data_IF_039185651487
#
_entry.id   IF_039185651487
#
_cell.length_a   1.000
_cell.length_b   1.000
_cell.length_c   1.000
_cell.angle_alpha   90.00
_cell.angle_beta   90.00
_cell.angle_gamma   90.00
#
_symmetry.space_group_name_H-M   'P 1'
#
loop_
_entity.id
_entity.type
_entity.pdbx_description
1 polymer ?
#
# COMPACT_ATOMS: atom_id res chain seq x y z
N UNK A 1 -24.23 41.61 0.06
CA UNK A 1 -23.54 42.62 -0.56
C UNK A 1 -22.05 42.41 -0.12
N UNK A 2 -21.10 42.51 -0.93
CA UNK A 2 -19.55 42.52 -0.94
C UNK A 2 -19.06 44.20 -0.94
N UNK A 3 -18.10 44.64 -0.56
CA UNK A 3 -17.19 45.51 -0.97
C UNK A 3 -15.88 45.61 -1.87
N UNK A 4 -15.98 45.78 -3.01
CA UNK A 4 -14.64 45.89 -3.36
C UNK A 4 -12.44 46.40 -2.87
N UNK A 5 -11.83 45.72 -2.36
CA UNK A 5 -11.08 46.11 -2.07
C UNK A 5 -10.08 47.44 -2.23
N UNK A 6 -10.76 47.58 -3.71
CA UNK A 6 -9.77 48.75 -4.96
C UNK A 6 -11.00 49.80 -4.66
N UNK A 7 -11.97 50.09 -5.51
CA UNK A 7 -12.58 51.26 -5.73
C UNK A 7 -13.67 51.25 -4.62
N UNK A 8 -14.27 50.39 -3.53
CA UNK A 8 -14.42 50.64 -2.37
C UNK A 8 -16.02 50.61 -2.64
N UNK A 9 -16.85 50.37 -4.14
CA UNK A 9 -18.15 50.28 -4.52
C UNK A 9 -18.57 48.67 -4.02
N UNK A 10 -19.82 48.93 -3.47
CA UNK A 10 -20.61 47.59 -3.11
C UNK A 10 -21.09 47.13 -3.89
N UNK A 11 -20.86 45.53 -4.63
CA UNK A 11 -21.52 44.71 -5.84
C UNK A 11 -21.98 43.69 -5.09
N UNK A 12 -22.70 42.83 -5.62
CA UNK A 12 -23.44 40.98 -5.63
C UNK A 12 -22.35 40.70 -5.79
N UNK A 13 -21.64 39.39 -4.26
CA UNK A 13 -20.42 38.71 -4.97
C UNK A 13 -20.64 37.58 -6.00
N UNK A 14 -21.86 37.56 -6.57
CA UNK A 14 -21.86 36.56 -7.44
C UNK A 14 -21.19 37.33 -9.12
N UNK A 15 -21.14 38.77 -8.75
CA UNK A 15 -20.75 39.48 -10.20
C UNK A 15 -19.11 40.19 -9.77
N UNK A 16 -18.30 39.88 -8.88
CA UNK A 16 -17.08 39.83 -8.24
C UNK A 16 -15.93 38.75 -7.81
N UNK A 17 -14.70 38.70 -8.13
CA UNK A 17 -14.15 37.86 -7.70
C UNK A 17 -13.55 37.75 -5.98
N UNK A 18 -13.70 36.72 -5.45
CA UNK A 18 -12.76 36.67 -3.96
C UNK A 18 -11.53 36.33 -4.45
N UNK A 19 -10.62 36.52 -4.02
CA UNK A 19 -8.90 36.33 -3.85
C UNK A 19 -8.35 36.74 -2.93
N UNK A 20 -6.89 36.16 -2.49
CA UNK A 20 -6.52 36.86 -1.53
C UNK A 20 -7.03 37.26 -0.20
N UNK A 21 -8.14 36.53 0.17
CA UNK A 21 -9.04 37.18 1.23
C UNK A 21 -9.86 38.09 1.18
N UNK A 22 -9.80 39.01 -0.09
CA UNK A 22 -10.47 40.41 -0.49
C UNK A 22 -11.45 40.09 -1.87
N UNK A 23 -12.37 41.23 -1.99
CA UNK A 23 -13.34 41.26 -3.03
C UNK A 23 -12.88 41.79 -3.70
N UNK A 24 -13.17 41.47 -5.31
CA UNK A 24 -12.55 42.82 -6.03
C UNK A 24 -14.18 42.45 -7.08
N UNK A 25 -14.84 43.50 -7.28
CA UNK A 25 -16.00 43.83 -8.42
C UNK A 25 -15.08 43.23 -9.70
N UNK A 26 -16.03 42.81 -10.82
CA UNK A 26 -15.10 42.55 -12.06
C UNK A 26 -13.84 43.42 -12.79
N UNK A 27 -14.65 45.02 -13.02
CA UNK A 27 -13.78 45.96 -13.52
C UNK A 27 -12.26 45.96 -12.48
N UNK A 28 -12.25 46.00 -11.26
CA UNK A 28 -11.29 46.15 -10.65
C UNK A 28 -10.75 44.53 -11.01
N UNK A 29 -10.98 43.71 -10.61
CA UNK A 29 -10.42 42.53 -10.91
C UNK A 29 -9.50 42.44 -12.23
N UNK A 30 -10.07 42.71 -13.13
CA UNK A 30 -9.44 41.86 -14.61
C UNK A 30 -7.97 43.42 -14.48
N UNK A 31 -8.57 44.73 -13.68
CA UNK A 31 -7.02 45.86 -13.89
C UNK A 31 -5.77 44.74 -12.65
N UNK A 32 -6.53 44.20 -11.70
CA UNK A 32 -5.36 43.58 -10.79
C UNK A 32 -4.91 42.69 -10.84
N UNK A 33 -5.54 42.11 -12.13
CA UNK A 33 -5.15 40.29 -12.44
C UNK A 33 -3.59 40.22 -12.74
N UNK A 34 -2.64 39.16 -12.64
CA UNK A 34 -1.59 39.33 -12.95
C UNK A 34 -2.00 37.74 -14.18
N UNK A 35 -1.81 38.31 -15.00
CA UNK A 35 -1.98 37.14 -16.46
C UNK A 35 -0.94 36.28 -16.66
N UNK A 36 -0.67 34.85 -17.01
CA UNK A 36 0.22 33.70 -17.24
C UNK A 36 -0.25 33.78 -18.71
N UNK A 37 0.52 32.94 -19.23
CA UNK A 37 0.28 32.15 -20.46
C UNK A 37 0.04 30.78 -20.42
N UNK A 38 -1.17 29.89 -20.70
CA UNK A 38 -1.47 28.90 -20.50
C UNK A 38 -0.32 27.86 -20.90
N UNK A 39 0.57 26.54 -21.08
CA UNK A 39 1.20 26.25 -21.47
C UNK A 39 0.95 25.11 -22.40
N UNK A 40 -0.38 25.06 -22.49
CA UNK A 40 -1.61 24.05 -23.49
C UNK A 40 -1.30 25.27 -24.69
N UNK A 41 -2.73 25.39 -24.70
CA UNK A 41 -3.37 27.14 -25.65
C UNK A 41 -2.88 27.99 -25.50
N UNK A 42 -2.14 28.34 -24.97
CA UNK A 42 -1.74 29.31 -25.52
C UNK A 42 -2.34 30.97 -24.78
N UNK A 43 -2.89 30.73 -24.36
CA UNK A 43 -4.45 31.87 -23.75
C UNK A 43 -3.89 32.44 -22.75
N UNK A 44 -3.59 34.10 -22.67
CA UNK A 44 -3.66 34.22 -21.26
C UNK A 44 -4.25 34.22 -20.20
N UNK A 45 -4.25 33.77 -19.12
CA UNK A 45 -5.05 33.51 -18.02
C UNK A 45 -4.77 34.36 -16.59
N UNK A 46 -6.25 34.29 -16.22
CA UNK A 46 -5.72 35.10 -14.61
C UNK A 46 -5.24 34.56 -13.10
N UNK A 47 -4.59 34.95 -12.87
CA UNK A 47 -4.49 34.12 -11.40
C UNK A 47 -4.88 33.31 -11.04
N UNK A 48 -6.40 33.64 -10.97
CA UNK A 48 -7.43 33.10 -10.25
C UNK A 48 -8.09 32.02 -11.15
N UNK A 49 -7.60 31.48 -12.04
CA UNK A 49 -8.14 31.40 -13.70
C UNK A 49 -7.56 29.73 -13.82
N UNK A 50 -5.98 29.67 -13.80
CA UNK A 50 -5.13 28.86 -13.92
C UNK A 50 -4.83 27.95 -12.37
N UNK A 51 -4.19 26.74 -13.09
CA UNK A 51 -3.26 25.57 -12.09
C UNK A 51 -1.86 25.66 -12.30
N UNK A 52 -0.96 25.89 -11.60
CA UNK A 52 0.20 25.23 -11.54
C UNK A 52 0.07 23.97 -11.64
N UNK A 53 0.98 22.96 -12.34
CA UNK A 53 1.07 21.33 -12.21
C UNK A 53 2.45 21.44 -13.16
N UNK A 54 3.08 20.42 -12.39
CA UNK A 54 4.81 20.40 -12.91
C UNK A 54 5.84 21.52 -13.54
N UNK A 55 5.63 22.46 -12.81
CA UNK A 55 6.35 23.91 -13.00
C UNK A 55 5.97 24.68 -14.28
N UNK A 56 4.34 24.03 -15.08
CA UNK A 56 4.09 24.77 -15.74
C UNK A 56 2.19 25.41 -15.35
N UNK A 57 2.21 26.78 -16.10
CA UNK A 57 0.83 26.86 -15.82
C UNK A 57 -0.28 26.32 -16.86
N UNK A 58 -1.77 26.22 -16.48
CA UNK A 58 -2.58 25.58 -17.11
C UNK A 58 -3.96 26.43 -17.14
N UNK A 59 -4.39 26.77 -17.67
CA UNK A 59 -6.21 27.00 -17.84
C UNK A 59 -6.78 25.74 -17.29
N UNK A 60 -7.74 26.07 -16.62
CA UNK A 60 -8.32 24.66 -15.88
C UNK A 60 -9.15 23.78 -16.73
N UNK A 61 -9.72 24.26 -17.92
CA UNK A 61 -10.10 23.19 -19.00
C UNK A 61 -8.73 22.44 -19.37
N UNK A 62 -7.87 23.20 -19.64
CA UNK A 62 -6.16 22.28 -19.95
C UNK A 62 -5.52 21.73 -19.23
N UNK A 63 -6.11 22.10 -17.98
CA UNK A 63 -5.76 21.22 -16.69
C UNK A 63 -6.10 19.74 -16.85
N UNK A 64 -7.48 19.96 -16.73
CA UNK A 64 -8.39 18.45 -17.15
C UNK A 64 -8.11 17.71 -18.29
N UNK A 65 -7.66 18.26 -19.05
CA UNK A 65 -7.05 17.08 -20.47
C UNK A 65 -5.80 16.71 -19.95
N UNK A 66 -5.15 17.79 -19.18
CA UNK A 66 -3.30 17.00 -18.95
C UNK A 66 -3.90 16.03 -17.45
N UNK A 67 -4.42 15.85 -17.00
CA UNK A 67 -4.88 14.86 -15.55
C UNK A 67 -5.47 13.63 -16.23
N UNK A 68 -6.37 13.48 -17.49
CA UNK A 68 -6.82 12.73 -18.15
C UNK A 68 -5.47 11.82 -18.88
N UNK A 69 -4.79 12.75 -19.47
CA UNK A 69 -3.57 12.12 -20.02
C UNK A 69 -2.69 11.50 -19.20
N UNK A 70 -2.36 12.05 -18.34
CA UNK A 70 -1.95 11.40 -17.24
C UNK A 70 -1.88 10.30 -16.47
N UNK A 71 -3.24 10.27 -15.97
CA UNK A 71 -4.40 8.96 -15.67
C UNK A 71 -4.27 7.63 -16.73
N UNK A 72 -4.36 8.03 -18.32
CA UNK A 72 -4.41 6.94 -19.21
C UNK A 72 -2.87 6.62 -19.34
N UNK A 73 -1.45 7.56 -19.09
CA UNK A 73 -0.42 6.97 -19.02
C UNK A 73 -0.33 6.38 -17.84
N UNK A 74 -0.85 6.24 -16.74
CA UNK A 74 -0.53 5.00 -15.70
C UNK A 74 -2.12 3.98 -15.86
N UNK A 75 -2.19 3.51 -17.05
CA UNK A 75 -3.53 2.91 -17.38
C UNK A 75 -2.77 1.91 -18.41
N UNK A 76 -3.16 0.67 -17.86
CA UNK A 76 -2.54 -0.77 -18.55
C UNK A 76 -3.77 -0.76 -19.50
N UNK A 77 -3.43 -0.97 -20.66
CA UNK A 77 -4.31 -1.14 -22.03
C UNK A 77 -4.93 -2.65 -22.43
N UNK A 78 -4.96 -3.49 -21.50
CA UNK A 78 -5.08 -4.71 -21.64
C UNK A 78 -6.43 -4.67 -20.74
N UNK A 79 -6.02 -4.42 -19.19
CA UNK A 79 -6.79 -4.85 -18.30
C UNK A 79 -7.49 -3.29 -17.33
N UNK A 80 -7.24 -2.24 -18.40
CA UNK A 80 -8.07 -0.77 -17.99
C UNK A 80 -7.51 -0.53 -16.62
N UNK A 81 -6.49 -1.50 -15.77
CA UNK A 81 -6.47 -1.12 -14.16
C UNK A 81 -5.53 0.09 -14.19
N UNK A 82 -4.78 0.63 -13.49
CA UNK A 82 -3.87 1.41 -13.09
C UNK A 82 -2.86 0.92 -12.61
N UNK A 83 -1.34 1.43 -13.46
CA UNK A 83 -0.02 0.18 -13.28
C UNK A 83 0.27 0.85 -12.26
N UNK A 84 0.67 -0.26 -10.84
CA UNK A 84 1.21 -0.29 -9.60
C UNK A 84 2.65 -0.66 -10.23
N UNK A 85 3.88 -0.61 -10.45
CA UNK A 85 5.46 -0.97 -10.08
C UNK A 85 5.62 -0.52 -11.89
N UNK A 86 6.35 -2.00 -12.14
CA UNK A 86 7.21 -1.76 -13.90
C UNK A 86 6.25 -2.17 -15.08
N UNK A 87 6.09 -1.88 -15.98
CA UNK A 87 4.82 -2.20 -17.10
C UNK A 87 6.26 -2.59 -18.31
N UNK A 88 5.36 -2.99 -19.23
CA UNK A 88 6.10 -3.03 -21.07
C UNK A 88 5.30 -1.86 -21.53
N UNK A 89 5.81 -1.35 -22.76
CA UNK A 89 5.22 -0.87 -23.84
C UNK A 89 4.73 -1.95 -25.22
N UNK A 90 3.88 -2.27 -25.39
CA UNK A 90 2.57 -2.78 -26.16
C UNK A 90 3.51 -2.24 -28.00
N UNK A 91 3.36 -3.13 -28.80
CA UNK A 91 3.52 -2.15 -30.41
C UNK A 91 2.87 -1.44 -30.74
N UNK A 92 1.88 -0.91 -30.27
CA UNK A 92 1.36 0.38 -30.09
C UNK A 92 1.46 1.34 -29.01
N UNK A 93 2.28 1.38 -28.62
CA UNK A 93 3.42 2.44 -27.87
C UNK A 93 2.67 2.51 -26.63
N UNK A 94 2.03 1.50 -26.39
CA UNK A 94 0.51 1.36 -24.94
C UNK A 94 1.37 1.10 -23.72
N UNK A 95 1.43 1.53 -22.40
CA UNK A 95 1.74 0.49 -21.15
C UNK A 95 0.94 -0.54 -21.06
N UNK A 96 1.25 -1.57 -20.68
CA UNK A 96 1.04 -3.27 -20.10
C UNK A 96 1.40 -3.28 -18.63
N UNK A 97 0.93 -3.56 -17.98
CA UNK A 97 1.08 -4.12 -16.62
C UNK A 97 2.06 -5.81 -16.70
N UNK A 98 2.44 -5.60 -15.80
CA UNK A 98 3.61 -7.06 -15.85
C UNK A 98 2.17 -8.12 -15.78
N UNK A 99 1.45 -8.14 -14.76
CA UNK A 99 0.53 -9.17 -15.34
C UNK A 99 -0.23 -9.77 -16.68
N UNK A 100 -0.87 -8.73 -17.17
CA UNK A 100 -1.45 -8.68 -18.60
C UNK A 100 -0.23 -9.30 -19.58
N UNK A 101 1.07 -8.61 -19.24
CA UNK A 101 2.14 -8.82 -19.91
C UNK A 101 2.65 -10.27 -19.96
N UNK A 102 2.39 -10.92 -18.64
CA UNK A 102 2.72 -12.71 -18.67
C UNK A 102 2.08 -13.44 -19.54
N UNK A 103 0.45 -12.48 -18.75
CA UNK A 103 -0.86 -13.84 -19.29
C UNK A 103 -0.78 -14.04 -21.11
N UNK A 104 -0.46 -12.75 -21.85
CA UNK A 104 -0.63 -12.53 -23.36
C UNK A 104 0.94 -12.92 -23.20
N UNK A 105 2.07 -13.61 -23.12
CA UNK A 105 2.91 -14.20 -23.58
C UNK A 105 3.46 -13.42 -24.84
N UNK A 106 3.38 -12.07 -24.51
CA UNK A 106 3.72 -10.76 -25.33
C UNK A 106 5.60 -10.71 -25.35
N UNK A 107 5.98 -10.89 -26.63
CA UNK A 107 7.52 -10.49 -26.97
C UNK A 107 7.82 -9.15 -26.16
N UNK A 108 8.57 -9.29 -25.25
CA UNK A 108 9.00 -8.03 -24.66
C UNK A 108 9.71 -6.77 -26.03
N UNK A 109 9.37 -5.82 -26.56
CA UNK A 109 10.17 -4.80 -26.49
C UNK A 109 11.18 -4.00 -25.50
N UNK A 110 12.62 -4.29 -25.87
CA UNK A 110 13.46 -3.36 -25.04
C UNK A 110 13.23 -4.11 -23.52
N UNK A 111 12.56 -5.00 -23.13
CA UNK A 111 13.40 -6.14 -21.93
C UNK A 111 14.22 -7.08 -22.16
N UNK A 112 15.17 -7.27 -21.41
CA UNK A 112 16.05 -7.91 -21.44
C UNK A 112 15.65 -9.47 -20.55
N UNK A 113 15.13 -10.01 -21.22
CA UNK A 113 14.61 -11.46 -20.69
C UNK A 113 15.69 -12.51 -20.22
N UNK A 114 15.65 -13.00 -19.17
CA UNK A 114 16.69 -13.96 -18.54
C UNK A 114 16.05 -14.98 -18.52
N UNK A 115 16.98 -16.28 -18.14
CA UNK A 115 16.40 -17.56 -17.67
C UNK A 115 16.87 -18.15 -16.42
N UNK A 116 15.63 -18.26 -15.66
CA UNK A 116 15.85 -18.19 -14.15
C UNK A 116 16.79 -20.10 -13.17
N UNK A 117 17.67 -19.66 -13.19
CA UNK A 117 18.58 -20.93 -12.92
C UNK A 117 17.70 -21.76 -12.08
N UNK A 118 16.74 -21.50 -11.26
CA UNK A 118 16.14 -22.58 -10.61
C UNK A 118 15.03 -22.95 -10.64
N UNK A 119 14.69 -22.68 -11.52
CA UNK A 119 12.64 -23.32 -12.30
C UNK A 119 13.38 -23.43 -13.61
N UNK A 120 14.36 -22.74 -14.30
CA UNK A 120 14.30 -22.70 -16.13
C UNK A 120 13.34 -21.97 -17.18
N UNK A 121 12.22 -20.70 -16.21
CA UNK A 121 11.58 -20.35 -16.50
C UNK A 121 11.98 -18.61 -17.19
N UNK A 122 11.63 -18.08 -18.30
CA UNK A 122 11.50 -16.75 -18.77
C UNK A 122 11.23 -15.84 -17.84
N UNK A 123 11.91 -14.57 -17.48
CA UNK A 123 11.48 -13.64 -17.04
C UNK A 123 12.33 -12.45 -17.17
N UNK A 124 11.91 -10.93 -16.96
CA UNK A 124 12.39 -10.45 -16.57
C UNK A 124 13.95 -10.09 -15.76
N UNK A 125 14.55 -9.55 -16.83
CA UNK A 125 15.76 -9.25 -15.70
C UNK A 125 15.90 -8.18 -14.92
N UNK A 126 15.33 -7.09 -14.41
CA UNK A 126 14.81 -6.33 -14.31
C UNK A 126 14.27 -6.44 -12.78
N UNK A 127 13.91 -7.93 -12.54
CA UNK A 127 13.67 -8.76 -11.72
C UNK A 127 14.38 -9.62 -10.90
N UNK A 128 15.74 -10.10 -11.67
CA UNK A 128 16.47 -10.91 -11.27
C UNK A 128 17.31 -10.56 -10.00
N UNK A 129 17.37 -11.72 -9.20
CA UNK A 129 18.32 -12.04 -8.22
C UNK A 129 19.34 -12.61 -8.69
N UNK A 130 20.73 -12.30 -8.27
CA UNK A 130 21.75 -12.73 -8.86
C UNK A 130 22.64 -13.68 -7.57
N UNK A 131 22.11 -14.79 -7.58
CA UNK A 131 23.24 -15.90 -6.80
C UNK A 131 24.43 -16.27 -7.50
N UNK A 132 25.70 -15.97 -7.20
CA UNK A 132 26.48 -16.76 -7.75
C UNK A 132 27.14 -16.31 -9.32
N UNK A 133 26.73 -15.18 -9.68
CA UNK A 133 26.19 -14.28 -10.97
C UNK A 133 25.23 -15.29 -11.90
N UNK A 134 24.16 -15.90 -11.34
CA UNK A 134 23.11 -16.53 -11.96
C UNK A 134 21.92 -15.85 -11.46
N UNK A 135 20.72 -15.64 -12.69
CA UNK A 135 19.76 -15.20 -12.35
C UNK A 135 18.85 -16.00 -12.06
N UNK A 136 18.18 -15.48 -10.64
CA UNK A 136 16.98 -16.40 -9.97
C UNK A 136 15.85 -15.56 -9.91
N UNK A 137 14.48 -15.98 -10.21
CA UNK A 137 13.55 -15.85 -10.69
C UNK A 137 12.83 -15.21 -8.90
N UNK A 138 11.64 -14.10 -8.62
CA UNK A 138 11.43 -13.98 -7.54
C UNK A 138 10.80 -15.19 -6.92
N UNK A 139 9.94 -15.69 -7.67
CA UNK A 139 9.24 -17.39 -7.45
C UNK A 139 10.54 -17.86 -6.46
N UNK A 140 11.34 -18.33 -7.20
CA UNK A 140 12.46 -19.60 -6.71
C UNK A 140 13.42 -18.64 -5.10
N UNK A 141 13.67 -17.45 -4.93
CA UNK A 141 14.06 -16.58 -4.08
C UNK A 141 12.75 -16.80 -2.87
N UNK A 142 11.86 -16.41 -3.34
CA UNK A 142 10.73 -16.86 -1.74
C UNK A 142 10.72 -18.28 -1.64
N UNK A 143 10.90 -18.93 -2.02
CA UNK A 143 10.70 -20.81 -2.03
C UNK A 143 12.54 -20.74 -1.16
N UNK A 144 12.88 -20.36 -1.99
CA UNK A 144 14.40 -20.73 -0.99
C UNK A 144 14.66 -20.48 0.27
N UNK A 145 13.71 -19.00 1.06
CA UNK A 145 13.92 -18.58 1.87
C UNK A 145 12.88 -19.03 2.80
N UNK A 146 11.86 -19.89 2.31
CA UNK A 146 11.07 -20.06 3.08
C UNK A 146 11.38 -21.72 3.35
N UNK A 147 12.24 -22.32 2.38
CA UNK A 147 12.30 -24.22 2.45
C UNK A 147 13.68 -23.83 4.23
N UNK A 148 14.57 -22.87 4.00
CA UNK A 148 15.06 -22.60 4.97
C UNK A 148 14.59 -21.95 6.62
N UNK A 149 13.99 -20.89 6.25
CA UNK A 149 13.33 -20.82 7.98
C UNK A 149 12.26 -21.60 8.38
N UNK A 150 13.18 -22.69 9.25
CA UNK A 150 11.87 -23.08 10.12
C UNK A 150 12.56 -23.06 11.56
N UNK A 151 11.37 -23.08 12.66
CA UNK A 151 12.07 -22.75 14.00
C UNK A 151 11.50 -24.33 14.56
N UNK A 152 12.33 -24.28 15.70
CA UNK A 152 12.06 -25.79 16.53
C UNK A 152 10.98 -25.62 17.45
N UNK A 153 10.34 -26.51 17.26
CA UNK A 153 9.30 -26.71 18.18
C UNK A 153 10.04 -27.01 19.82
N UNK A 154 9.46 -26.32 20.38
CA UNK A 154 9.74 -26.17 21.83
C UNK A 154 9.35 -27.53 22.96
N UNK A 155 8.52 -28.22 22.36
CA UNK A 155 8.11 -29.39 22.75
C UNK A 155 7.98 -30.54 22.57
N UNK A 156 8.82 -30.86 21.18
CA UNK A 156 9.12 -32.29 20.96
C UNK A 156 10.29 -31.99 19.75
N UNK A 157 10.51 -30.71 19.25
CA UNK A 157 11.92 -30.82 18.71
C UNK A 157 11.68 -30.68 16.79
N UNK A 158 10.21 -30.73 16.69
CA UNK A 158 10.28 -31.04 15.17
C UNK A 158 10.57 -29.57 14.71
N UNK A 159 10.90 -29.55 13.31
CA UNK A 159 10.69 -28.52 12.21
C UNK A 159 9.39 -27.99 12.26
N UNK A 160 9.02 -26.76 12.13
CA UNK A 160 8.17 -25.98 12.01
C UNK A 160 8.19 -25.00 10.49
N UNK A 161 7.68 -25.26 9.85
CA UNK A 161 7.84 -24.57 8.66
C UNK A 161 7.18 -23.44 8.19
N UNK A 162 5.62 -23.62 8.64
CA UNK A 162 4.73 -22.49 9.00
C UNK A 162 4.76 -21.67 10.14
N UNK A 163 3.95 -20.68 10.48
CA UNK A 163 3.84 -19.56 11.78
C UNK A 163 3.82 -20.36 12.66
N UNK A 164 4.57 -20.54 13.64
CA UNK A 164 4.93 -21.34 15.11
C UNK A 164 3.41 -20.92 15.89
N UNK A 165 2.92 -22.01 16.59
CA UNK A 165 1.93 -21.37 17.53
C UNK A 165 2.41 -20.99 19.14
N UNK A 166 2.03 -20.32 19.55
CA UNK A 166 2.62 -19.59 20.85
C UNK A 166 2.37 -20.30 22.41
N UNK A 167 2.97 -21.36 23.04
CA UNK A 167 2.78 -21.35 24.35
C UNK A 167 3.33 -20.65 25.24
N UNK A 168 2.94 -20.07 26.33
CA UNK A 168 4.04 -18.99 27.10
C UNK A 168 4.99 -18.25 26.14
N UNK A 169 4.77 -17.58 24.86
CA UNK A 169 5.62 -17.26 23.83
C UNK A 169 6.66 -18.23 23.45
N UNK A 170 6.78 -19.35 23.62
CA UNK A 170 7.71 -20.56 23.19
C UNK A 170 7.07 -21.14 21.86
N UNK A 171 7.61 -21.52 20.35
CA UNK A 171 6.80 -22.04 19.70
C UNK A 171 7.01 -23.37 19.79
N UNK A 172 5.64 -23.83 19.31
CA UNK A 172 5.00 -25.31 19.23
C UNK A 172 4.12 -25.51 18.26
N UNK A 173 4.41 -27.00 17.80
CA UNK A 173 3.95 -27.75 16.70
C UNK A 173 2.49 -27.49 16.67
N UNK A 174 1.45 -27.59 16.32
CA UNK A 174 0.14 -27.65 15.84
C UNK A 174 -0.50 -29.24 16.82
N UNK A 175 0.06 -30.28 16.43
CA UNK A 175 0.06 -31.49 17.01
C UNK A 175 0.66 -31.37 18.58
N UNK A 176 1.58 -30.28 19.15
CA UNK A 176 2.11 -30.62 20.46
C UNK A 176 1.00 -29.26 21.02
N UNK A 177 0.52 -28.24 20.42
CA UNK A 177 -0.11 -27.02 20.62
C UNK A 177 -2.04 -27.61 20.69
N UNK A 178 -2.37 -28.67 20.29
CA UNK A 178 -3.70 -29.27 20.22
C UNK A 178 -3.19 -30.30 21.49
N UNK A 179 -2.64 -31.28 22.03
CA UNK A 179 -2.02 -32.25 23.16
C UNK A 179 -2.15 -31.03 24.44
N UNK A 180 -1.38 -30.24 24.37
CA UNK A 180 -1.49 -29.26 25.88
C UNK A 180 -2.37 -28.00 26.02
N UNK A 181 -3.35 -27.84 24.96
CA UNK A 181 -4.42 -27.13 25.36
C UNK A 181 -5.89 -28.16 25.15
N UNK A 182 -6.16 -29.24 25.46
CA UNK A 182 -6.93 -30.40 25.29
C UNK A 182 -6.51 -30.97 27.16
N UNK A 183 -5.44 -30.45 27.36
CA UNK A 183 -5.51 -30.81 29.06
C UNK A 183 -6.06 -30.43 30.01
N UNK A 184 -7.32 -30.55 30.22
CA UNK A 184 -7.77 -30.49 30.98
C UNK A 184 -7.58 -30.24 32.74
N UNK A 185 -7.40 -29.38 33.39
CA UNK A 185 -6.95 -28.80 34.42
C UNK A 185 -7.75 -28.57 35.44
N UNK A 186 -8.02 -28.71 36.64
CA UNK A 186 -9.12 -27.67 37.47
C UNK A 186 -8.31 -26.90 38.48
N UNK A 187 -8.82 -25.99 38.82
CA UNK A 187 -8.90 -24.65 39.73
C UNK A 187 -8.92 -25.27 41.26
N UNK A 188 -7.76 -25.44 42.16
CA UNK A 188 -7.70 -25.91 43.57
C UNK A 188 -9.02 -25.28 44.48
N UNK A 189 -9.36 -24.03 44.00
CA UNK A 189 -10.41 -23.53 44.76
C UNK A 189 -11.40 -23.48 44.52
N UNK A 190 -11.60 -23.44 42.79
CA UNK A 190 -13.12 -23.71 42.56
C UNK A 190 -13.89 -24.79 41.95
N UNK A 191 -12.69 -25.57 41.74
CA UNK A 191 -13.33 -27.46 41.22
C UNK A 191 -13.61 -26.80 39.69
N UNK A 192 -13.69 -25.63 39.26
CA UNK A 192 -13.55 -25.54 37.76
C UNK A 192 -12.27 -25.54 36.76
N UNK A 193 -13.15 -26.78 35.69
CA UNK A 193 -12.27 -27.39 35.09
C UNK A 193 -11.72 -26.06 33.89
N UNK A 194 -10.62 -26.14 34.15
CA UNK A 194 -9.45 -24.68 33.10
C UNK A 194 -8.71 -25.95 32.41
N UNK A 195 -9.00 -24.91 30.77
CA UNK A 195 -7.76 -25.93 29.95
C UNK A 195 -6.48 -25.01 29.98
N UNK A 196 -4.98 -25.95 29.95
CA UNK A 196 -3.99 -26.03 30.64
C UNK A 196 -2.93 -24.86 30.10
N UNK A 197 -3.25 -23.88 29.42
CA UNK A 197 -2.86 -22.16 29.01
C UNK A 197 -3.61 -21.45 29.68
N UNK A 198 -4.63 -21.65 30.69
CA UNK A 198 -5.52 -20.27 31.05
C UNK A 198 -5.64 -20.28 32.75
N UNK A 199 -4.04 -21.00 33.68
CA UNK A 199 -4.39 -20.66 34.58
C UNK A 199 -2.91 -20.64 35.49
N UNK A 200 -2.67 -20.00 36.96
CA UNK A 200 -1.57 -19.56 37.52
C UNK A 200 -1.39 -20.65 38.19
N UNK A 201 0.15 -21.08 38.68
CA UNK A 201 0.42 -21.86 39.64
C UNK A 201 1.43 -21.20 40.71
N UNK A 202 0.61 -21.65 41.89
CA UNK A 202 0.61 -20.73 43.04
C UNK A 202 1.33 -22.08 44.26
N UNK A 203 2.16 -22.01 44.97
CA UNK A 203 2.93 -22.91 46.01
C UNK A 203 2.19 -24.46 45.47
N UNK A 204 2.50 -24.68 44.06
CA UNK A 204 2.19 -26.25 43.58
C UNK A 204 0.63 -26.36 42.87
N UNK A 205 -0.07 -25.20 43.06
CA UNK A 205 -1.73 -25.26 43.47
C UNK A 205 -1.86 -24.72 42.02
N UNK A 206 -2.80 -25.03 41.33
CA UNK A 206 -3.22 -24.63 40.05
C UNK A 206 -4.46 -23.82 40.74
N UNK A 207 -4.70 -22.11 40.06
CA UNK A 207 -5.75 -21.79 40.01
C UNK A 207 -6.36 -20.82 38.80
N UNK A 208 -7.38 -20.83 38.77
CA UNK A 208 -8.15 -20.28 37.73
C UNK A 208 -7.94 -18.50 37.78
N UNK A 209 -7.46 -18.44 36.92
CA UNK A 209 -7.35 -16.33 36.78
C UNK A 209 -8.23 -15.39 37.22
N UNK A 210 -9.28 -15.92 38.11
CA UNK A 210 -10.78 -15.28 38.54
C UNK A 210 -9.81 -15.66 40.25
N UNK A 211 -9.75 -16.81 40.98
CA UNK A 211 -9.12 -17.55 42.16
C UNK A 211 -8.00 -16.73 42.14
N UNK A 212 -7.02 -16.56 41.16
CA UNK A 212 -5.74 -15.73 41.23
C UNK A 212 -5.46 -14.59 41.55
N UNK A 213 -6.38 -13.89 41.17
CA UNK A 213 -6.88 -12.54 41.31
C UNK A 213 -7.40 -12.17 42.99
N UNK A 214 -8.44 -13.04 43.17
CA UNK A 214 -9.10 -12.90 44.84
C UNK A 214 -8.06 -13.37 45.61
N UNK A 215 -6.94 -14.32 45.21
CA UNK A 215 -6.10 -14.59 46.50
C UNK A 215 -4.75 -13.52 46.21
N UNK A 216 -4.71 -12.07 45.91
CA UNK A 216 -4.21 -10.93 45.92
C UNK A 216 -4.12 -10.02 46.46
N UNK A 217 -5.82 -10.22 47.11
CA UNK A 217 -6.44 -8.66 47.77
C UNK A 217 -6.39 -8.84 49.28
N UNK A 218 -5.54 -9.53 50.01
CA UNK A 218 -5.76 -10.30 51.39
C UNK A 218 -3.61 -10.04 51.20
#
# INVERSE_FOLDING_TARGET
>A
MEQCYICRKEFDPIMGVFFDNKWFCRECSIQYAQFETCSRCRRKVARWEYVEHNGKIYCNECYEKVLVEERLARTCAVCKKEIVGPSVINPEGKKVCMDCYRKMNLKPFGVRIVVCRGCGKNFPESEAVYVKNKPVCPECVQKFLKERAFVTCSNCGSKIYEKPLKINGKPVCPTCYAKLVEKEERCAVCGKKIRAIKFVRRDGAILCLECSKKSQSH
#
